data_IF_425944594789
#
_entry.id   IF_425944594789
#
_cell.length_a   1.000
_cell.length_b   1.000
_cell.length_c   1.000
_cell.angle_alpha   90.00
_cell.angle_beta   90.00
_cell.angle_gamma   90.00
#
_symmetry.space_group_name_H-M   'P 1'
#
loop_
_entity.id
_entity.type
_entity.pdbx_description
1 polymer ?
#
# COMPACT_ATOMS: atom_id res chain seq x y z
N UNK A 1 -2.70 14.94 -26.23
CA UNK A 1 -3.39 13.33 -26.89
C UNK A 1 -3.62 12.58 -26.30
N UNK A 2 -4.56 12.17 -25.55
CA UNK A 2 -5.34 10.79 -24.94
C UNK A 2 -4.79 9.86 -24.78
N UNK A 3 -3.62 9.03 -24.80
CA UNK A 3 -3.90 7.48 -25.04
C UNK A 3 -4.63 6.39 -24.05
N UNK A 4 -5.82 6.04 -25.02
CA UNK A 4 -6.51 5.27 -24.60
C UNK A 4 -6.35 3.93 -24.32
N UNK A 5 -6.57 3.69 -23.01
CA UNK A 5 -5.85 1.82 -22.83
C UNK A 5 -6.66 0.98 -24.10
N UNK A 6 -5.37 0.06 -24.16
CA UNK A 6 -6.15 -0.81 -24.91
C UNK A 6 -7.73 -1.67 -24.57
N UNK A 7 -7.91 -2.09 -25.72
CA UNK A 7 -9.78 -2.88 -24.94
C UNK A 7 -9.02 -4.11 -24.35
N UNK A 8 -9.88 -4.14 -23.02
CA UNK A 8 -9.51 -5.31 -22.74
C UNK A 8 -8.64 -4.81 -21.45
N UNK A 9 -7.32 -3.93 -21.54
CA UNK A 9 -6.82 -3.40 -20.66
C UNK A 9 -7.26 -3.06 -19.38
N UNK A 10 -7.54 -3.45 -17.98
CA UNK A 10 -7.75 -2.58 -17.30
C UNK A 10 -6.63 -1.75 -16.58
N UNK A 11 -6.95 -0.42 -15.93
CA UNK A 11 -5.90 0.25 -15.40
C UNK A 11 -6.71 -0.08 -13.59
N UNK A 12 -7.28 -1.30 -13.39
CA UNK A 12 -8.05 -1.49 -11.95
C UNK A 12 -6.86 -2.37 -11.44
N UNK A 13 -6.15 -2.05 -10.54
CA UNK A 13 -5.22 -2.50 -9.31
C UNK A 13 -5.91 -3.53 -8.30
N UNK A 14 -7.25 -4.14 -8.29
CA UNK A 14 -8.01 -4.69 -7.54
C UNK A 14 -7.67 -6.18 -7.99
N UNK A 15 -7.92 -6.84 -6.34
CA UNK A 15 -7.83 -8.64 -6.68
C UNK A 15 -8.92 -9.01 -6.27
N UNK A 16 -9.28 -10.05 -6.47
CA UNK A 16 -10.80 -10.87 -6.05
C UNK A 16 -10.26 -11.04 -4.69
N UNK A 17 -11.34 -11.22 -3.68
CA UNK A 17 -11.58 -11.58 -2.39
C UNK A 17 -12.34 -12.51 -2.12
N UNK A 18 -12.29 -13.64 -0.97
CA UNK A 18 -13.35 -14.64 -0.41
C UNK A 18 -14.32 -13.42 -0.07
N UNK A 19 -15.82 -13.89 -0.34
CA UNK A 19 -17.05 -13.17 0.87
C UNK A 19 -16.25 -13.11 2.48
N UNK A 20 -16.02 -12.25 2.58
CA UNK A 20 -16.12 -11.43 4.06
C UNK A 20 -14.80 -10.74 4.24
N UNK A 21 -14.06 -10.75 3.46
CA UNK A 21 -12.60 -10.06 3.29
C UNK A 21 -12.76 -8.99 2.41
N UNK A 22 -11.62 -7.77 2.50
CA UNK A 22 -11.81 -6.62 1.95
C UNK A 22 -10.28 -6.41 1.68
N UNK A 23 -10.35 -5.71 0.68
CA UNK A 23 -8.83 -4.61 0.37
C UNK A 23 -8.02 -4.00 1.60
N UNK A 24 -9.34 -3.70 2.26
CA UNK A 24 -8.23 -2.96 3.24
C UNK A 24 -7.48 -3.87 4.43
N UNK A 25 -8.62 -4.99 4.88
CA UNK A 25 -8.10 -5.93 5.29
C UNK A 25 -6.18 -6.56 5.03
N UNK A 26 -6.75 -6.80 4.01
CA UNK A 26 -5.42 -7.03 3.46
C UNK A 26 -4.14 -6.36 3.39
N UNK A 27 -4.65 -4.97 2.77
CA UNK A 27 -3.55 -4.14 3.17
C UNK A 27 -2.79 -4.00 4.73
N UNK A 28 -3.94 -4.04 5.68
CA UNK A 28 -3.64 -3.97 7.27
C UNK A 28 -2.77 -5.31 7.59
N UNK A 29 -3.39 -6.38 7.37
CA UNK A 29 -2.43 -7.60 7.32
C UNK A 29 -0.92 -7.41 6.99
N UNK A 30 -0.68 -6.81 5.83
CA UNK A 30 0.34 -6.58 4.66
C UNK A 30 1.33 -5.96 5.67
N UNK A 31 1.00 -4.49 5.63
CA UNK A 31 1.72 -3.24 7.19
C UNK A 31 1.79 -4.20 8.67
N UNK A 32 1.46 -5.14 9.09
CA UNK A 32 1.48 -5.75 10.57
C UNK A 32 2.57 -6.55 9.77
N UNK A 33 2.99 -7.73 8.64
CA UNK A 33 4.05 -8.27 8.78
C UNK A 33 5.30 -7.73 8.27
N UNK A 34 4.58 -5.92 7.51
CA UNK A 34 6.22 -5.40 7.03
C UNK A 34 6.56 -4.55 8.53
N UNK A 35 6.02 -4.39 9.61
CA UNK A 35 6.27 -3.67 11.10
C UNK A 35 7.26 -4.76 11.04
N UNK A 36 6.47 -6.13 11.71
CA UNK A 36 7.33 -7.28 11.97
C UNK A 36 8.64 -7.92 11.38
N UNK A 37 8.92 -7.07 9.91
CA UNK A 37 9.66 -7.86 9.08
C UNK A 37 9.87 -9.19 8.64
N UNK A 38 9.10 -9.69 8.60
CA UNK A 38 8.43 -10.64 8.24
C UNK A 38 9.27 -10.55 6.95
N UNK A 39 9.73 -11.90 6.14
CA UNK A 39 10.66 -12.06 4.94
C UNK A 39 9.71 -12.23 3.96
N UNK A 40 9.90 -11.87 2.60
CA UNK A 40 9.16 -11.47 1.18
C UNK A 40 8.25 -13.21 1.08
N UNK A 41 8.97 -14.11 0.84
CA UNK A 41 8.22 -15.26 0.89
C UNK A 41 7.40 -15.87 1.96
N UNK A 42 7.65 -15.71 2.98
CA UNK A 42 7.08 -15.72 4.43
C UNK A 42 6.02 -14.95 4.27
N UNK A 43 5.43 -13.86 4.12
CA UNK A 43 4.47 -13.04 4.04
C UNK A 43 3.56 -13.29 2.80
N UNK A 44 4.26 -13.47 1.63
CA UNK A 44 3.22 -14.09 0.59
C UNK A 44 2.30 -14.81 0.72
N UNK A 45 2.92 -16.45 1.13
CA UNK A 45 2.41 -17.77 1.92
C UNK A 45 1.54 -17.32 2.86
N UNK A 46 1.79 -16.68 3.84
CA UNK A 46 0.72 -16.28 4.92
C UNK A 46 -0.90 -15.24 4.70
N UNK A 47 0.26 -14.67 3.56
CA UNK A 47 -1.36 -14.03 2.64
C UNK A 47 -1.98 -14.64 1.97
N UNK A 48 -1.53 -15.71 1.37
CA UNK A 48 -2.36 -16.72 0.78
C UNK A 48 -3.19 -17.51 1.56
N UNK A 49 -2.55 -18.02 2.95
CA UNK A 49 -3.39 -18.83 3.76
C UNK A 49 -4.63 -17.90 3.80
N UNK A 50 -4.52 -17.21 4.38
CA UNK A 50 -5.09 -15.87 5.39
C UNK A 50 -6.29 -15.58 4.64
N UNK A 51 -5.76 -14.86 3.41
CA UNK A 51 -6.84 -14.67 2.31
C UNK A 51 -8.26 -15.60 1.03
N UNK A 52 -6.88 -16.36 1.08
CA UNK A 52 -7.54 -17.75 0.17
C UNK A 52 -7.57 -17.00 -1.01
N UNK A 53 -6.37 -16.39 -1.40
CA UNK A 53 -6.04 -15.34 -2.97
C UNK A 53 -4.55 -16.14 -3.32
N UNK A 54 -4.68 -16.17 -4.57
CA UNK A 54 -3.88 -16.59 -5.52
C UNK A 54 -2.36 -15.73 -5.49
N UNK A 55 -1.58 -16.70 -6.12
CA UNK A 55 0.08 -15.94 -6.32
C UNK A 55 0.03 -14.35 -6.48
N UNK A 56 -0.48 -14.55 -7.92
CA UNK A 56 -0.66 -13.45 -8.06
C UNK A 56 -1.10 -12.27 -7.88
N UNK A 57 -2.23 -12.13 -7.62
CA UNK A 57 -2.98 -11.63 -6.23
C UNK A 57 -2.07 -11.09 -5.06
N UNK A 58 -1.48 -12.34 -4.36
CA UNK A 58 -1.10 -11.79 -3.45
C UNK A 58 0.33 -11.01 -3.42
N UNK A 59 1.11 -11.00 -5.09
CA UNK A 59 2.40 -10.08 -4.92
C UNK A 59 2.01 -8.85 -5.49
N UNK A 60 0.48 -9.06 -5.94
CA UNK A 60 0.20 -7.39 -6.05
C UNK A 60 0.07 -7.00 -5.07
N UNK A 61 -0.88 -7.38 -4.64
CA UNK A 61 -1.45 -6.76 -2.75
C UNK A 61 -0.46 -6.12 -1.94
N UNK A 62 0.78 -6.87 -2.02
CA UNK A 62 2.22 -6.77 -1.68
C UNK A 62 2.88 -5.71 -2.07
N UNK A 63 2.91 -5.59 -3.11
CA UNK A 63 3.68 -4.18 -3.94
C UNK A 63 2.43 -3.24 -3.67
N UNK A 64 1.45 -3.02 -4.02
CA UNK A 64 0.24 -2.28 -3.96
C UNK A 64 0.49 -1.61 -2.54
N UNK A 65 -0.04 -1.75 -1.49
CA UNK A 65 1.00 -1.77 0.15
C UNK A 65 2.00 -1.40 -0.20
N UNK A 66 3.62 -1.66 -0.19
CA UNK A 66 4.60 -0.94 -0.44
C UNK A 66 4.70 0.21 -0.86
N UNK A 67 4.16 0.19 -2.42
CA UNK A 67 3.93 1.20 -3.00
C UNK A 67 2.55 2.61 -2.16
N UNK A 68 1.66 2.03 -1.66
CA UNK A 68 1.00 3.35 -1.09
C UNK A 68 2.30 3.96 0.13
N UNK A 69 2.30 3.10 1.20
CA UNK A 69 3.22 3.69 2.19
C UNK A 69 4.54 4.39 1.22
N UNK A 70 5.11 4.15 0.41
CA UNK A 70 6.17 4.89 -0.15
C UNK A 70 5.55 6.07 -0.50
N UNK A 71 4.20 6.07 -1.35
CA UNK A 71 3.80 7.78 -1.98
C UNK A 71 3.42 8.50 -0.22
N UNK A 72 3.12 7.88 0.47
CA UNK A 72 2.69 9.03 1.80
C UNK A 72 4.15 9.81 1.92
N UNK A 73 5.20 8.52 2.34
CA UNK A 73 6.63 9.33 2.27
C UNK A 73 7.36 9.97 1.57
N UNK A 74 6.15 10.38 0.96
CA UNK A 74 6.55 11.43 -0.22
C UNK A 74 6.43 12.87 0.26
N UNK A 75 5.08 12.67 1.47
CA UNK A 75 4.63 13.99 1.69
C UNK A 75 3.90 15.14 0.65
N UNK A 76 3.64 14.08 -0.39
CA UNK A 76 2.78 15.13 -1.90
C UNK A 76 1.30 15.01 -1.40
N UNK A 77 0.51 15.36 -1.28
CA UNK A 77 -0.89 14.51 -1.26
C UNK A 77 -1.65 14.28 -2.94
N UNK A 78 -0.71 14.91 -3.63
CA UNK A 78 -0.91 14.81 -5.39
C UNK A 78 -0.46 13.09 -5.48
N UNK A 79 0.15 12.51 -4.69
CA UNK A 79 0.36 11.16 -5.23
C UNK A 79 -0.30 10.27 -4.28
N UNK A 80 -1.68 10.83 -3.83
CA UNK A 80 -2.72 9.80 -3.63
C UNK A 80 -3.08 8.98 -4.41
N UNK A 81 -3.20 7.82 -4.00
CA UNK A 81 -3.93 6.63 -4.99
C UNK A 81 -4.89 6.57 -4.84
N UNK A 82 -5.85 6.48 -6.36
CA UNK A 82 -6.98 6.59 -6.37
C UNK A 82 -7.87 5.48 -5.92
N UNK A 83 -8.75 6.15 -5.07
CA UNK A 83 -9.49 4.79 -4.05
C UNK A 83 -9.96 3.41 -5.11
N UNK A 84 -11.00 3.95 -6.30
CA UNK A 84 -11.91 2.62 -7.45
C UNK A 84 -10.48 2.26 -8.14
N UNK A 85 -9.72 2.27 -8.39
CA UNK A 85 -8.55 1.84 -8.99
C UNK A 85 -7.70 0.89 -8.36
N UNK A 86 -7.36 1.64 -7.09
CA UNK A 86 -6.17 1.21 -6.28
C UNK A 86 -6.54 1.05 -4.89
N UNK A 87 -7.62 -0.14 -4.60
CA UNK A 87 -7.94 0.66 -2.90
C UNK A 87 -6.28 0.20 -2.20
N UNK A 88 -6.19 -0.64 -2.01
CA UNK A 88 -5.12 -1.42 -1.32
C UNK A 88 -3.83 -0.24 -0.96
N UNK A 89 -3.38 0.43 -1.71
CA UNK A 89 -2.46 1.40 -2.30
C UNK A 89 -3.21 2.46 -1.28
N UNK A 90 -4.26 2.76 -2.05
CA UNK A 90 -4.90 4.26 -0.90
C UNK A 90 -4.90 4.23 0.11
N UNK A 91 -5.59 2.38 0.95
CA UNK A 91 -5.32 2.51 2.42
C UNK A 91 -4.62 2.51 2.99
N UNK A 92 -3.05 1.97 2.70
CA UNK A 92 -1.73 1.78 2.91
C UNK A 92 -1.38 3.44 2.85
N UNK A 93 -1.75 4.05 1.88
CA UNK A 93 -0.96 5.41 1.94
C UNK A 93 -2.00 6.49 3.12
N UNK A 94 -3.16 6.13 3.35
CA UNK A 94 -4.15 6.92 4.20
C UNK A 94 -3.36 7.12 5.36
N UNK A 95 -3.14 5.16 5.79
CA UNK A 95 -2.67 5.00 7.16
C UNK A 95 -1.19 5.61 7.71
N UNK A 96 -0.53 5.83 6.49
CA UNK A 96 0.62 6.10 6.58
C UNK A 96 0.51 8.18 6.86
N UNK A 97 -0.08 8.12 6.09
CA UNK A 97 -0.57 9.94 6.00
C UNK A 97 -0.99 10.52 7.10
N UNK A 98 -1.64 9.70 7.66
CA UNK A 98 -2.41 10.49 9.14
C UNK A 98 -1.11 10.33 9.97
N UNK A 99 0.10 9.10 10.08
CA UNK A 99 0.50 9.13 10.92
C UNK A 99 1.64 10.08 11.31
N UNK A 100 1.94 10.86 9.56
CA UNK A 100 2.57 11.69 9.47
C UNK A 100 3.02 12.73 10.00
N UNK A 101 4.00 13.65 10.89
CA UNK A 101 3.89 15.18 11.54
C UNK A 101 3.74 15.97 10.52
N UNK A 102 3.45 16.96 11.05
CA UNK A 102 3.48 18.37 10.38
C UNK A 102 4.75 19.03 10.10
N UNK A 103 4.98 19.70 9.60
CA UNK A 103 6.73 19.96 8.96
C UNK A 103 6.83 21.38 10.46
N UNK A 104 6.13 21.52 11.10
CA UNK A 104 5.98 22.63 11.79
C UNK A 104 4.21 23.00 12.48
N UNK A 105 4.17 23.53 13.42
CA UNK A 105 2.71 23.82 14.20
C UNK A 105 1.44 23.99 13.46
N UNK A 106 1.67 25.03 12.46
CA UNK A 106 0.93 25.58 11.48
C UNK A 106 0.66 25.39 10.09
N UNK A 107 2.14 24.23 9.64
CA UNK A 107 2.21 23.73 8.29
C UNK A 107 0.85 22.82 7.85
N UNK A 108 0.21 23.08 6.62
CA UNK A 108 -0.23 21.94 5.69
C UNK A 108 0.71 20.84 5.33
N UNK A 109 2.17 20.99 5.38
CA UNK A 109 2.98 20.03 4.64
C UNK A 109 3.36 19.60 5.56
N UNK A 110 3.71 18.14 5.27
CA UNK A 110 3.53 16.56 6.13
C UNK A 110 5.36 16.56 5.85
N UNK A 111 6.02 15.95 6.87
CA UNK A 111 7.49 15.40 7.21
C UNK A 111 7.67 13.87 7.24
N UNK A 112 8.43 13.39 6.21
CA UNK A 112 9.01 12.03 6.26
C UNK A 112 9.48 11.74 7.45
N UNK A 113 8.87 10.51 8.54
CA UNK A 113 8.79 10.57 10.09
C UNK A 113 8.63 8.33 10.64
N UNK A 114 8.42 8.44 11.48
CA UNK A 114 8.01 7.70 12.12
C UNK A 114 8.72 6.14 12.11
N UNK A 115 8.00 5.07 12.03
CA UNK A 115 8.09 3.63 12.12
C UNK A 115 8.31 3.32 10.36
N UNK A 116 7.47 3.68 9.46
CA UNK A 116 7.45 3.76 7.88
C UNK A 116 8.63 4.29 7.24
N UNK A 117 9.12 5.63 8.11
CA UNK A 117 10.16 6.48 7.00
C UNK A 117 11.74 5.28 7.68
N UNK A 118 11.61 5.01 8.91
CA UNK A 118 12.69 3.78 9.35
C UNK A 118 12.53 2.86 8.23
N UNK A 119 11.48 2.03 7.79
CA UNK A 119 11.25 0.75 7.42
C UNK A 119 11.78 1.31 6.20
N UNK A 120 11.48 2.38 5.55
CA UNK A 120 11.68 2.79 4.06
C UNK A 120 13.64 2.67 4.27
N UNK A 121 13.74 3.26 4.96
CA UNK A 121 15.68 3.67 4.89
C UNK A 121 16.38 2.74 4.86
N UNK A 122 15.95 1.90 5.78
CA UNK A 122 16.70 0.40 6.25
C UNK A 122 16.64 -0.47 5.16
N UNK A 123 15.38 -0.33 4.13
CA UNK A 123 15.90 -1.05 2.40
C UNK A 123 16.80 -0.49 1.57
N UNK A 124 16.95 0.81 1.56
CA UNK A 124 17.69 1.73 1.00
C UNK A 124 19.07 1.34 1.02
N UNK A 125 19.44 0.74 2.03
CA UNK A 125 21.25 0.72 2.88
C UNK A 125 21.39 -0.63 2.40
#
# INVERSE_FOLDING_TARGET
MSMSIPEGWTDDMNIELPHGHTQSQVAEFIMSQLDQRIGYDTAIQQLISEFGIDDEDAYLAYDRTQGGIIRALTCQPANKPNKRKDPIAHHSFNVVWEELPKKHLFSQEKKAAGKWHRWYLERKS
#
